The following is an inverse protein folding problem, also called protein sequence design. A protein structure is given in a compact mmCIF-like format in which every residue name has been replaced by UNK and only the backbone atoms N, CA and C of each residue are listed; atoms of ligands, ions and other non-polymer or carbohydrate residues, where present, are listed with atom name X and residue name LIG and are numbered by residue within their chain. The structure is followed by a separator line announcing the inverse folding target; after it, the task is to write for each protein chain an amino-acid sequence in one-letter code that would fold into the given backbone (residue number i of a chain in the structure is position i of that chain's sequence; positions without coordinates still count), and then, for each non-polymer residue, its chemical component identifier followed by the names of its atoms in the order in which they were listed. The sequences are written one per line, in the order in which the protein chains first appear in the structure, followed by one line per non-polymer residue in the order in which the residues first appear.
data_IF_599673009640
#
_entry.id   IF_599673009640
#
_cell.length_a   1.000
_cell.length_b   1.000
_cell.length_c   1.000
_cell.angle_alpha   90.00
_cell.angle_beta   90.00
_cell.angle_gamma   90.00
#
_symmetry.space_group_name_H-M   'P 1'
#
loop_
_entity.id
_entity.type
_entity.pdbx_description
1 polymer ?
#
# COMPACT_ATOMS: atom_id res chain seq x y z
N UNK A 1 -14.79 48.16 2.40
CA UNK A 1 -13.87 47.78 2.91
C UNK A 1 -13.38 46.43 2.57
N UNK A 2 -13.10 45.68 1.69
CA UNK A 2 -13.36 44.12 1.92
C UNK A 2 -11.99 43.47 2.08
N UNK A 3 -11.76 42.65 2.89
CA UNK A 3 -11.02 41.55 3.00
C UNK A 3 -9.30 41.72 2.55
N UNK A 4 -8.67 41.90 3.46
CA UNK A 4 -6.81 41.27 3.19
C UNK A 4 -6.99 39.72 4.12
N UNK A 5 -8.08 39.22 4.40
CA UNK A 5 -7.93 37.70 4.86
C UNK A 5 -7.22 36.48 3.94
N UNK A 6 -6.75 37.29 2.46
CA UNK A 6 -6.16 36.30 1.83
C UNK A 6 -4.57 36.18 1.88
N UNK A 7 -3.89 36.61 3.08
CA UNK A 7 -2.58 35.98 3.52
C UNK A 7 -2.33 34.65 4.30
N UNK A 8 -3.18 34.45 5.00
CA UNK A 8 -3.35 33.54 6.22
C UNK A 8 -3.28 31.92 5.63
N UNK A 9 -4.08 31.75 4.19
CA UNK A 9 -4.79 30.79 3.21
C UNK A 9 -3.25 30.53 2.27
N UNK A 10 -2.22 30.62 2.26
CA UNK A 10 -1.23 29.82 1.31
C UNK A 10 -0.24 29.71 2.41
N UNK A 11 -0.22 29.34 3.50
CA UNK A 11 1.07 29.14 4.52
C UNK A 11 0.27 27.81 4.39
N UNK A 12 -0.37 26.93 4.89
CA UNK A 12 -1.12 25.35 5.14
C UNK A 12 -0.82 24.08 4.11
N UNK A 13 -0.49 25.05 2.75
CA UNK A 13 -0.17 23.95 1.37
C UNK A 13 1.31 23.41 1.51
N UNK A 14 2.09 23.26 2.50
CA UNK A 14 3.43 22.77 3.01
C UNK A 14 3.22 22.01 3.83
N UNK A 15 2.77 21.11 3.63
CA UNK A 15 2.22 19.73 4.53
C UNK A 15 3.47 18.67 3.22
N UNK A 16 4.33 19.01 3.34
CA UNK A 16 5.19 17.74 2.93
C UNK A 16 4.90 16.93 4.10
N UNK A 17 4.82 15.98 3.46
CA UNK A 17 4.49 14.69 3.78
C UNK A 17 5.95 14.51 4.49
N UNK A 18 6.56 14.61 5.60
CA UNK A 18 8.21 14.35 6.09
C UNK A 18 8.29 12.81 5.61
N UNK A 19 8.84 12.67 4.47
CA UNK A 19 9.67 11.53 4.22
C UNK A 19 10.33 10.80 5.31
N UNK A 20 9.60 10.19 6.45
CA UNK A 20 10.29 9.29 7.57
C UNK A 20 11.73 8.64 7.25
N UNK A 21 11.55 8.64 6.24
CA UNK A 21 12.78 7.33 5.36
C UNK A 21 13.52 8.37 4.57
N UNK A 22 14.59 8.09 4.57
CA UNK A 22 15.96 8.82 3.36
C UNK A 22 15.46 8.10 2.19
N UNK A 23 16.42 8.82 1.31
CA UNK A 23 16.21 9.23 -0.18
C UNK A 23 16.81 7.53 -0.73
N UNK A 24 17.54 7.02 0.29
CA UNK A 24 18.14 5.74 0.32
C UNK A 24 17.60 4.70 0.89
N UNK A 25 17.08 4.82 1.63
CA UNK A 25 15.91 3.74 2.07
C UNK A 25 14.69 3.54 1.08
N UNK A 26 14.57 4.49 0.30
CA UNK A 26 13.08 4.39 -0.23
C UNK A 26 13.93 3.70 -1.85
N UNK A 27 14.74 3.80 -1.48
CA UNK A 27 15.46 3.44 -2.97
C UNK A 27 15.33 2.07 -3.00
N UNK A 28 15.87 1.63 -1.72
CA UNK A 28 15.83 0.69 -0.93
C UNK A 28 14.42 -0.41 -1.55
N UNK A 29 13.50 0.60 -0.85
CA UNK A 29 12.06 0.24 -0.35
C UNK A 29 11.26 -0.24 -1.60
N UNK A 30 11.83 0.36 -2.51
CA UNK A 30 11.61 0.34 -4.02
C UNK A 30 11.64 -0.64 -4.60
N UNK A 31 12.97 -1.00 -4.53
CA UNK A 31 13.93 -2.48 -5.40
C UNK A 31 12.69 -3.33 -4.38
N UNK A 32 13.21 -3.56 -2.98
CA UNK A 32 11.99 -4.79 -2.52
C UNK A 32 11.11 -5.08 -3.06
N UNK A 33 9.95 -3.28 -3.38
CA UNK A 33 8.66 -3.83 -3.89
C UNK A 33 8.18 -4.07 -4.71
N UNK A 34 9.25 -3.98 -6.00
CA UNK A 34 9.53 -4.44 -7.28
C UNK A 34 9.32 -6.22 -7.23
N UNK A 35 11.06 -5.98 -6.41
CA UNK A 35 10.68 -7.79 -6.45
C UNK A 35 9.71 -8.66 -5.56
N UNK A 36 8.97 -8.48 -4.81
CA UNK A 36 7.52 -8.63 -4.05
C UNK A 36 6.22 -8.51 -5.03
N UNK A 37 6.37 -7.80 -6.28
CA UNK A 37 5.15 -7.60 -7.18
C UNK A 37 4.80 -6.13 -5.99
N UNK A 38 4.64 -5.33 -4.89
CA UNK A 38 4.09 -5.03 -4.35
C UNK A 38 2.80 -5.93 -3.19
N UNK A 39 3.77 -7.08 -3.16
CA UNK A 39 2.73 -7.94 -2.49
C UNK A 39 3.36 -8.05 -0.73
N UNK A 40 2.70 -7.86 0.05
CA UNK A 40 2.82 -8.47 1.55
C UNK A 40 3.08 -10.10 1.81
N UNK A 41 2.70 -10.84 0.94
CA UNK A 41 2.85 -12.68 1.44
C UNK A 41 3.40 -13.20 0.08
N UNK A 42 4.30 -11.98 -0.42
CA UNK A 42 6.03 -12.98 -1.19
C UNK A 42 7.25 -12.12 -0.33
N UNK A 43 7.94 -12.88 -0.28
CA UNK A 43 9.71 -13.24 0.28
C UNK A 43 10.34 -12.58 -0.35
N UNK A 44 11.49 -12.05 -0.31
CA UNK A 44 12.98 -11.17 -0.64
C UNK A 44 13.76 -11.88 0.09
N UNK A 45 15.09 -12.19 -0.47
CA UNK A 45 16.62 -13.00 0.11
C UNK A 45 16.85 -11.24 -0.09
N UNK A 46 18.04 -10.91 1.30
CA UNK A 46 18.61 -10.29 1.28
C UNK A 46 19.64 -10.30 0.58
N UNK A 47 20.46 -11.55 0.83
CA UNK A 47 21.29 -11.68 0.02
C UNK A 47 21.53 -11.52 -1.55
N UNK A 48 20.06 -11.59 -1.83
CA UNK A 48 19.97 -11.61 -3.26
C UNK A 48 20.31 -10.22 -3.70
N UNK A 49 19.42 -9.56 -2.48
CA UNK A 49 19.34 -7.74 -2.84
C UNK A 49 20.44 -7.07 -2.55
N UNK A 50 21.26 -7.60 -1.94
CA UNK A 50 23.04 -7.05 -1.83
C UNK A 50 23.80 -7.25 -2.54
N UNK A 51 23.11 -8.63 -3.45
CA UNK A 51 24.37 -9.08 -4.73
C UNK A 51 23.73 -8.16 -6.33
N UNK A 52 22.77 -7.30 -6.32
CA UNK A 52 22.14 -7.11 -7.62
C UNK A 52 22.15 -5.08 -6.73
N UNK A 53 22.29 -5.21 -5.75
CA UNK A 53 21.87 -3.34 -5.32
C UNK A 53 23.59 -2.70 -6.01
N UNK A 54 25.04 -3.97 -6.08
CA UNK A 54 26.31 -3.06 -6.21
C UNK A 54 27.05 -2.14 -5.04
N UNK A 55 25.70 -1.87 -4.08
CA UNK A 55 26.16 -1.00 -2.62
C UNK A 55 26.72 -1.59 -1.45
N UNK A 56 27.82 -0.92 -0.95
CA UNK A 56 28.49 -1.75 0.20
C UNK A 56 26.99 -2.18 1.08
N UNK A 57 27.56 -3.82 1.30
CA UNK A 57 27.09 -4.65 2.69
C UNK A 57 26.65 -3.69 3.56
N UNK A 58 27.40 -2.80 4.25
CA UNK A 58 26.83 -2.51 5.34
C UNK A 58 25.81 -1.13 5.62
N UNK A 59 25.58 -0.17 4.43
CA UNK A 59 25.06 0.75 3.86
C UNK A 59 23.69 0.11 3.73
N UNK A 60 23.35 -1.23 3.19
CA UNK A 60 22.06 -1.43 2.65
C UNK A 60 21.62 -2.28 4.03
N UNK A 61 22.66 -3.19 5.24
CA UNK A 61 22.60 -3.40 6.12
C UNK A 61 21.92 -2.88 6.88
N UNK A 62 22.10 -1.41 7.09
CA UNK A 62 21.39 0.16 7.81
C UNK A 62 20.09 0.09 7.33
N UNK A 63 20.24 0.43 6.08
CA UNK A 63 19.09 0.47 5.18
C UNK A 63 17.67 -0.45 5.73
N UNK A 64 18.22 -1.08 5.67
CA UNK A 64 17.44 -2.45 5.65
C UNK A 64 16.39 -2.82 7.46
N UNK A 65 17.55 -2.31 8.44
CA UNK A 65 17.33 -1.92 10.05
C UNK A 65 16.32 -1.00 10.20
N UNK A 66 16.59 0.48 9.43
CA UNK A 66 15.87 1.58 9.41
C UNK A 66 14.46 1.19 9.20
N UNK A 67 14.10 0.69 7.78
CA UNK A 67 12.93 0.57 7.25
C UNK A 67 12.70 -0.99 7.94
N UNK A 68 12.77 -1.61 8.70
CA UNK A 68 12.49 -2.51 9.97
C UNK A 68 11.99 -1.96 11.15
N UNK A 69 13.11 -0.93 11.38
CA UNK A 69 12.45 0.04 12.71
C UNK A 69 11.26 1.03 12.28
N UNK A 70 11.08 1.19 10.88
CA UNK A 70 10.01 2.03 10.97
C UNK A 70 8.37 0.95 10.33
N UNK A 71 8.61 -0.47 10.57
CA UNK A 71 7.86 -1.19 9.91
C UNK A 71 7.42 -1.49 8.31
N UNK A 72 8.03 -0.55 7.80
CA UNK A 72 7.90 -0.96 6.44
C UNK A 72 8.38 -2.14 5.64
N UNK A 73 8.92 -2.80 6.48
CA UNK A 73 9.71 -4.22 5.75
C UNK A 73 9.37 -5.47 7.28
N UNK A 74 9.46 -6.00 7.46
CA UNK A 74 9.64 -7.25 8.24
C UNK A 74 11.08 -8.45 7.84
N UNK A 75 12.15 -8.72 8.29
CA UNK A 75 13.50 -9.38 8.30
C UNK A 75 12.65 -10.57 8.72
N UNK A 76 12.79 -11.75 8.74
CA UNK A 76 12.80 -13.11 9.16
C UNK A 76 14.00 -13.64 9.34
N UNK A 77 13.95 -15.19 10.22
CA UNK A 77 15.47 -15.62 10.15
C UNK A 77 16.12 -15.98 9.00
N UNK A 78 17.26 -16.27 8.65
CA UNK A 78 17.73 -16.81 7.29
C UNK A 78 17.82 -15.70 6.22
N UNK A 79 18.17 -14.40 6.77
CA UNK A 79 18.18 -13.47 5.72
C UNK A 79 17.31 -13.26 5.26
N UNK A 80 15.68 -13.91 4.92
CA UNK A 80 14.76 -13.67 4.13
C UNK A 80 13.62 -12.39 4.76
N UNK A 81 13.01 -11.62 3.86
CA UNK A 81 12.44 -10.12 4.12
C UNK A 81 10.93 -10.39 3.89
N UNK A 82 10.03 -9.64 4.04
CA UNK A 82 8.99 -9.31 3.26
C UNK A 82 8.52 -7.91 3.42
N UNK A 83 8.11 -6.96 2.66
CA UNK A 83 7.28 -5.92 2.87
C UNK A 83 6.27 -5.76 3.68
N UNK A 84 5.73 -5.24 4.36
CA UNK A 84 4.16 -4.54 5.01
C UNK A 84 3.62 -3.97 4.22
N UNK A 85 2.19 -3.32 4.72
CA UNK A 85 1.23 -3.28 3.91
C UNK A 85 1.73 -1.50 4.24
N UNK A 86 2.40 -0.93 5.27
CA UNK A 86 2.68 0.90 5.65
C UNK A 86 4.29 0.58 4.80
N UNK A 87 4.99 -0.18 4.05
CA UNK A 87 5.87 -0.35 3.05
C UNK A 87 5.31 -0.46 1.60
N UNK A 88 4.66 -0.95 1.41
CA UNK A 88 3.85 -0.86 -0.04
C UNK A 88 3.69 0.52 0.14
N UNK A 89 2.56 1.01 0.90
CA UNK A 89 1.62 2.33 0.84
C UNK A 89 2.92 3.34 0.85
N UNK A 90 4.23 3.49 1.59
CA UNK A 90 5.14 4.40 1.40
C UNK A 90 5.63 4.10 -0.11
N UNK A 91 5.71 3.14 -0.92
CA UNK A 91 6.15 3.30 -2.03
C UNK A 91 5.27 4.00 -3.12
N UNK A 92 3.98 3.47 -2.85
CA UNK A 92 3.08 3.90 -3.72
C UNK A 92 2.30 5.19 -3.75
N UNK A 93 2.34 5.72 -2.28
CA UNK A 93 2.27 6.97 -2.26
C UNK A 93 3.07 8.29 -2.57
N UNK A 94 3.78 8.03 -3.62
CA UNK A 94 4.31 8.51 -4.70
C UNK A 94 4.41 8.12 -5.94
N UNK A 95 3.53 7.75 -6.70
CA UNK A 95 3.63 7.28 -8.23
C UNK A 95 3.04 5.93 -8.38
N UNK A 96 2.03 5.12 -8.75
CA UNK A 96 1.46 4.47 -9.63
C UNK A 96 -0.17 4.87 -9.41
N UNK A 97 -0.32 6.01 -10.74
CA UNK A 97 -1.33 6.42 -10.77
C UNK A 97 -2.60 5.58 -11.22
N UNK A 98 -2.08 4.54 -12.35
CA UNK A 98 -3.01 2.82 -12.40
C UNK A 98 -3.91 2.31 -10.96
N UNK A 99 -2.99 2.37 -10.20
CA UNK A 99 -3.27 1.27 -8.95
C UNK A 99 -4.23 2.19 -8.13
N UNK A 100 -3.81 2.98 -7.54
CA UNK A 100 -4.74 3.87 -7.43
C UNK A 100 -5.93 4.05 -7.82
N UNK A 101 -6.07 4.23 -9.39
CA UNK A 101 -7.40 4.63 -9.96
C UNK A 101 -8.21 2.71 -9.94
N UNK A 102 -7.57 1.86 -10.04
CA UNK A 102 -8.10 0.85 -9.71
C UNK A 102 -8.61 0.56 -8.46
N UNK A 103 -8.01 0.75 -7.16
CA UNK A 103 -8.48 1.10 -6.21
C UNK A 103 -9.61 1.80 -5.74
N UNK A 104 -9.81 3.05 -6.42
CA UNK A 104 -10.86 3.68 -6.06
C UNK A 104 -11.78 3.50 -6.80
N UNK A 105 -11.53 2.65 -8.23
CA UNK A 105 -12.62 1.90 -9.20
C UNK A 105 -13.24 0.99 -8.55
N UNK A 106 -12.88 0.07 -7.70
CA UNK A 106 -13.21 -1.16 -6.83
C UNK A 106 -13.98 -0.56 -5.67
N UNK A 107 -13.63 0.07 -4.93
CA UNK A 107 -14.10 0.61 -3.65
C UNK A 107 -15.18 1.63 -4.43
N UNK A 108 -15.20 2.00 -5.29
CA UNK A 108 -16.65 3.07 -5.64
C UNK A 108 -17.74 1.75 -5.84
N UNK A 109 -17.43 0.74 -7.09
CA UNK A 109 -18.03 -0.26 -7.07
C UNK A 109 -19.00 -1.32 -5.93
N UNK A 110 -17.99 -1.54 -5.27
CA UNK A 110 -18.36 -2.25 -3.57
C UNK A 110 -19.45 -1.53 -3.18
N UNK A 111 -18.83 -0.07 -3.02
CA UNK A 111 -20.19 0.85 -2.54
C UNK A 111 -21.67 0.83 -3.55
N UNK A 112 -21.70 1.38 -4.72
CA UNK A 112 -22.43 0.97 -5.38
C UNK A 112 -23.59 0.17 -5.27
N UNK A 113 -23.01 -1.14 -5.38
CA UNK A 113 -23.71 -2.59 -5.04
C UNK A 113 -24.23 -3.45 -3.65
N UNK A 114 -23.52 -2.07 -2.63
CA UNK A 114 -24.11 -2.35 -1.41
C UNK A 114 -24.61 -1.34 -0.75
N UNK A 115 -25.29 -0.15 -2.12
CA UNK A 115 -25.37 0.84 -1.12
C UNK A 115 -24.71 1.55 -0.42
N UNK A 116 -23.47 1.54 0.05
CA UNK A 116 -22.63 1.88 1.76
C UNK A 116 -23.23 1.26 2.72
N UNK A 117 -24.13 0.47 2.25
CA UNK A 117 -24.73 -0.66 4.08
C UNK A 117 -23.72 -1.42 4.03
N UNK A 118 -22.93 -1.60 5.35
CA UNK A 118 -21.95 -2.56 6.02
C UNK A 118 -22.52 -4.02 6.07
N UNK A 119 -23.81 -4.16 6.31
CA UNK A 119 -24.08 -5.37 6.56
C UNK A 119 -24.68 -6.56 5.29
N UNK A 120 -24.72 -5.92 3.83
CA UNK A 120 -24.56 -6.29 3.16
C UNK A 120 -22.87 -6.58 2.27
N UNK A 121 -23.00 -8.22 1.86
CA UNK A 121 -21.79 -8.41 1.65
C UNK A 121 -21.98 -8.90 0.17
N UNK A 122 -20.77 -8.67 -0.70
CA UNK A 122 -20.54 -9.37 -2.40
C UNK A 122 -19.57 -10.23 -2.25
N UNK A 123 -19.85 -11.38 -3.33
CA UNK A 123 -19.21 -12.22 -3.87
C UNK A 123 -18.08 -11.90 -4.76
N UNK A 124 -16.86 -12.22 -4.06
CA UNK A 124 -15.45 -11.84 -4.44
C UNK A 124 -15.68 -12.11 -6.59
N UNK A 125 -16.28 -13.68 -6.71
CA UNK A 125 -15.91 -14.13 -7.95
C UNK A 125 -17.06 -13.23 -8.96
N UNK A 126 -18.02 -12.63 -8.93
CA UNK A 126 -19.49 -12.08 -9.15
C UNK A 126 -18.47 -10.75 -9.16
N UNK A 127 -17.97 -10.07 -8.08
CA UNK A 127 -17.26 -8.67 -8.01
C UNK A 127 -16.36 -8.40 -9.12
N UNK A 128 -15.50 -9.90 -9.55
CA UNK A 128 -14.41 -9.53 -10.32
C UNK A 128 -15.20 -9.58 -11.59
N UNK A 129 -15.84 -10.29 -11.69
CA UNK A 129 -16.92 -10.71 -13.40
C UNK A 129 -17.42 -8.89 -13.75
N UNK A 130 -17.95 -8.73 -12.49
CA UNK A 130 -18.19 -7.21 -12.82
C UNK A 130 -17.57 -5.94 -13.43
N UNK A 131 -16.12 -6.05 -12.64
CA UNK A 131 -14.96 -5.42 -12.85
C UNK A 131 -14.10 -5.92 -14.31
N UNK A 132 -14.04 -6.95 -14.66
CA UNK A 132 -13.61 -7.91 -15.40
C UNK A 132 -11.98 -7.84 -15.42
N UNK A 133 -11.72 -8.23 -13.89
CA UNK A 133 -10.81 -8.14 -13.97
C UNK A 133 -10.25 -9.63 -13.27
N UNK A 134 -9.01 -10.11 -12.76
CA UNK A 134 -8.83 -11.14 -12.81
C UNK A 134 -8.92 -11.61 -11.25
N UNK A 135 -9.42 -12.66 -10.78
CA UNK A 135 -9.42 -12.71 -9.31
C UNK A 135 -7.98 -12.73 -7.99
N UNK A 136 -7.22 -12.48 -9.07
CA UNK A 136 -6.14 -12.39 -8.06
C UNK A 136 -5.52 -11.63 -7.95
N UNK A 137 -6.41 -10.15 -8.79
CA UNK A 137 -5.80 -8.82 -8.83
C UNK A 137 -6.87 -8.39 -8.13
N UNK A 138 -8.00 -8.82 -7.92
CA UNK A 138 -9.18 -7.86 -7.05
C UNK A 138 -8.56 -8.47 -6.11
N UNK A 139 -8.17 -9.66 -5.47
CA UNK A 139 -7.84 -10.16 -4.17
C UNK A 139 -6.54 -9.09 -3.95
N UNK A 140 -5.96 -9.05 -4.48
CA UNK A 140 -4.61 -7.98 -4.20
C UNK A 140 -5.51 -6.49 -3.69
N UNK A 141 -5.68 -5.85 -4.72
CA UNK A 141 -6.61 -4.87 -4.16
C UNK A 141 -7.84 -4.34 -2.88
N UNK A 142 -8.40 -5.84 -2.34
CA UNK A 142 -9.01 -5.98 -1.40
C UNK A 142 -8.30 -6.87 -0.26
N UNK A 143 -7.34 -6.78 -0.23
CA UNK A 143 -6.35 -7.13 0.55
C UNK A 143 -5.51 -5.47 1.14
N UNK A 144 -5.26 -4.71 0.03
CA UNK A 144 -4.91 -3.86 0.35
C UNK A 144 -6.15 -2.37 1.44
N UNK A 145 -7.25 -2.61 0.63
CA UNK A 145 -8.32 -1.76 0.62
C UNK A 145 -8.72 -2.27 2.60
N UNK A 146 -8.77 -3.57 2.39
CA UNK A 146 -8.77 -3.86 4.14
C UNK A 146 -7.77 -3.38 5.36
N UNK A 147 -6.34 -3.37 4.61
CA UNK A 147 -5.36 -2.74 5.17
C UNK A 147 -5.58 -1.24 5.59
N UNK A 148 -5.96 -0.58 4.47
CA UNK A 148 -6.91 0.74 4.84
C UNK A 148 -7.73 0.56 5.82
N UNK A 149 -8.53 -0.16 6.01
CA UNK A 149 -9.97 -0.21 6.94
C UNK A 149 -10.95 0.29 6.31
N UNK A 150 -11.28 -0.01 5.17
CA UNK A 150 -11.64 0.40 4.32
C UNK A 150 -13.11 -0.52 3.84
N UNK A 151 -12.69 -1.84 3.79
CA UNK A 151 -13.55 -2.81 3.47
C UNK A 151 -13.10 -3.98 4.40
N UNK A 152 -13.59 -4.85 4.62
CA UNK A 152 -13.54 -6.39 5.35
C UNK A 152 -13.76 -7.85 4.48
N UNK A 153 -12.34 -8.18 4.41
CA UNK A 153 -12.48 -9.63 3.90
C UNK A 153 -13.23 -10.44 4.57
N UNK A 154 -14.22 -10.79 4.98
CA UNK A 154 -15.26 -12.36 5.61
C UNK A 154 -14.75 -13.43 5.44
N UNK A 155 -14.44 -14.18 4.21
CA UNK A 155 -14.41 -15.19 3.79
C UNK A 155 -13.30 -15.30 2.27
N UNK A 156 -12.61 -16.20 1.54
CA UNK A 156 -11.95 -15.95 0.64
C UNK A 156 -13.00 -16.21 -0.26
N UNK A 157 -14.17 -15.90 -0.53
CA UNK A 157 -15.72 -15.31 -1.40
C UNK A 157 -16.06 -14.07 -1.10
N UNK A 158 -16.31 -13.91 0.07
CA UNK A 158 -16.80 -12.75 0.82
C UNK A 158 -16.47 -11.35 1.27
N UNK A 159 -17.14 -9.97 0.60
CA UNK A 159 -15.93 -8.89 1.05
C UNK A 159 -17.18 -7.83 1.30
N UNK A 160 -17.31 -6.66 2.43
CA UNK A 160 -18.10 -6.23 2.54
C UNK A 160 -17.38 -5.07 3.11
N UNK A 161 -18.19 -3.55 2.90
CA UNK A 161 -17.20 -2.25 3.56
C UNK A 161 -17.26 -2.32 4.99
N UNK A 162 -16.28 -1.62 5.43
CA UNK A 162 -16.35 -1.08 6.96
C UNK A 162 -17.23 0.02 7.39
N UNK A 163 -18.23 -0.20 8.53
CA UNK A 163 -18.95 0.62 9.24
C UNK A 163 -18.16 2.03 9.66
N UNK A 164 -18.28 3.05 9.13
CA UNK A 164 -17.54 4.41 9.63
C UNK A 164 -18.43 4.89 10.83
N UNK A 165 -18.03 4.93 11.93
CA UNK A 165 -18.43 5.48 12.83
C UNK A 165 -18.67 7.04 12.95
#
# INVERSE_FOLDING_TARGET
MRSSLSIWLLSENQRGIEMSISENELAVLEKIYRKVLGREKRYFSVDELIRESGSCPDELNEALRSLGEEELIEIKPFRMGRITHKGIMEVEGNGIPEKDKARQLVLARINELTSGDPDVYLNIDALAGELNMMRYELFDILNFLQGEGLVRILSRMSVAIVKRD
#
